data_IF_842159809205
#
_entry.id   IF_842159809205
#
_cell.length_a   1.000
_cell.length_b   1.000
_cell.length_c   1.000
_cell.angle_alpha   90.00
_cell.angle_beta   90.00
_cell.angle_gamma   90.00
#
_symmetry.space_group_name_H-M   'P 1'
#
loop_
_entity.id
_entity.type
_entity.pdbx_description
1 polymer ?
#
# COMPACT_ATOMS: atom_id res chain seq x y z
N UNK A 1 -2.94 -18.51 25.22
CA UNK A 1 -1.82 -18.35 25.29
C UNK A 1 -2.25 -17.63 24.22
N UNK A 2 -2.18 -18.40 24.09
CA UNK A 2 -1.59 -17.99 22.71
C UNK A 2 -1.49 -16.74 22.71
N UNK A 3 -1.99 -16.44 22.80
CA UNK A 3 -1.24 -15.72 22.81
C UNK A 3 -0.45 -15.20 22.39
N UNK A 4 0.36 -15.85 22.35
CA UNK A 4 1.23 -15.28 21.87
C UNK A 4 1.31 -14.98 20.68
N UNK A 5 1.55 -15.69 19.94
CA UNK A 5 1.94 -16.14 18.71
C UNK A 5 1.28 -15.20 17.97
N UNK A 6 0.48 -14.60 18.15
CA UNK A 6 -0.73 -13.70 17.41
C UNK A 6 0.12 -12.57 17.43
N UNK A 7 1.01 -12.33 18.32
CA UNK A 7 1.08 -10.82 18.71
C UNK A 7 1.84 -10.34 17.50
N UNK A 8 2.64 -10.88 17.57
CA UNK A 8 3.59 -10.41 16.51
C UNK A 8 3.05 -9.13 15.79
N UNK A 9 3.44 -8.79 14.31
CA UNK A 9 3.22 -7.97 13.64
C UNK A 9 1.91 -7.72 13.39
N UNK A 10 0.79 -8.57 13.71
CA UNK A 10 -0.60 -8.17 13.57
C UNK A 10 -1.29 -7.33 14.23
N UNK A 11 -0.50 -7.50 15.51
CA UNK A 11 -0.76 -6.19 16.26
C UNK A 11 -1.78 -5.21 16.29
N UNK A 12 -1.07 -4.17 15.74
CA UNK A 12 -1.54 -2.91 15.39
C UNK A 12 -2.73 -2.77 14.26
N UNK A 13 -3.38 -1.73 14.37
CA UNK A 13 -4.25 -1.48 13.13
C UNK A 13 -3.64 -0.94 11.73
N UNK A 14 -4.61 -1.21 11.14
CA UNK A 14 -3.92 -1.13 9.77
C UNK A 14 -4.18 0.88 9.43
N UNK A 15 -2.54 1.12 8.99
CA UNK A 15 -2.67 2.74 9.02
C UNK A 15 -2.82 3.52 7.63
N UNK A 16 -1.92 2.95 7.04
CA UNK A 16 -2.04 2.85 5.47
C UNK A 16 -1.78 1.83 4.30
N UNK A 17 -1.92 1.82 3.53
CA UNK A 17 -1.54 0.71 2.32
C UNK A 17 -1.40 1.24 1.64
N UNK A 18 -0.57 1.17 0.42
CA UNK A 18 -0.21 2.25 -0.47
C UNK A 18 0.61 1.08 -1.70
N UNK A 19 0.32 1.66 -2.80
CA UNK A 19 0.79 0.18 -3.87
C UNK A 19 0.98 1.68 -5.27
N UNK A 20 2.44 1.48 -5.92
CA UNK A 20 2.95 1.84 -6.91
C UNK A 20 3.03 1.07 -8.37
N UNK A 21 2.97 1.55 -9.39
CA UNK A 21 3.26 0.01 -10.05
C UNK A 21 4.59 0.45 -10.62
N UNK A 22 5.21 1.32 -10.63
CA UNK A 22 6.39 1.98 -10.89
C UNK A 22 6.63 3.28 -11.48
N UNK A 23 7.60 3.51 -11.67
CA UNK A 23 7.96 5.14 -12.03
C UNK A 23 8.74 5.39 -12.91
N UNK A 24 8.90 6.07 -13.90
CA UNK A 24 10.72 6.14 -14.74
C UNK A 24 10.94 7.83 -14.65
N UNK A 25 12.05 7.75 -13.93
CA UNK A 25 12.65 9.31 -13.74
C UNK A 25 12.89 9.88 -14.91
N UNK A 26 13.31 9.32 -15.86
CA UNK A 26 13.55 9.77 -16.92
C UNK A 26 12.60 11.12 -17.35
N UNK A 27 11.12 10.21 -17.48
CA UNK A 27 10.06 10.96 -18.05
C UNK A 27 9.08 11.75 -17.18
N UNK A 28 9.71 11.34 -15.75
CA UNK A 28 8.86 12.02 -14.76
C UNK A 28 7.35 11.18 -14.50
N UNK A 29 6.94 9.76 -15.24
CA UNK A 29 6.25 9.51 -15.07
C UNK A 29 5.72 8.57 -13.66
N UNK A 30 4.35 9.09 -13.21
CA UNK A 30 4.70 8.20 -11.71
C UNK A 30 3.15 8.27 -11.26
N UNK A 31 2.79 6.91 -10.60
CA UNK A 31 1.21 6.69 -10.62
C UNK A 31 1.59 6.13 -9.10
N UNK A 32 0.50 6.50 -7.82
CA UNK A 32 0.57 5.68 -7.28
C UNK A 32 -0.45 5.89 -6.52
N UNK A 33 -1.16 4.87 -5.59
CA UNK A 33 -2.76 5.08 -4.94
C UNK A 33 -2.77 4.42 -3.17
N UNK A 34 -2.96 5.12 -2.66
CA UNK A 34 -2.79 4.98 -0.56
C UNK A 34 -4.45 5.16 -0.41
N UNK A 35 -4.65 3.81 0.54
CA UNK A 35 -5.74 3.87 1.57
C UNK A 35 -5.46 4.30 2.42
N UNK A 36 -5.88 5.10 3.33
CA UNK A 36 -5.74 6.14 4.65
C UNK A 36 -6.88 6.57 4.77
N UNK A 37 -6.67 7.40 6.45
CA UNK A 37 -8.05 8.01 7.23
C UNK A 37 -7.42 9.44 7.10
N UNK A 38 -8.58 10.34 6.07
CA UNK A 38 -8.41 11.41 6.43
C UNK A 38 -8.62 12.48 7.43
N UNK A 39 -8.27 13.85 7.47
CA UNK A 39 -8.31 14.55 8.68
C UNK A 39 -9.86 14.29 9.64
N UNK A 40 -10.80 13.61 9.21
CA UNK A 40 -12.08 13.40 9.78
C UNK A 40 -12.02 12.01 10.23
N UNK A 41 -10.76 11.20 10.23
CA UNK A 41 -10.96 9.98 10.73
C UNK A 41 -11.60 9.26 9.50
N UNK A 42 -12.12 9.24 8.31
CA UNK A 42 -12.99 8.38 7.11
C UNK A 42 -11.59 7.49 6.55
N UNK A 43 -11.88 6.76 6.02
CA UNK A 43 -11.21 6.21 5.25
C UNK A 43 -11.67 6.91 3.81
N UNK A 44 -10.14 6.94 2.69
CA UNK A 44 -10.37 7.21 1.32
C UNK A 44 -9.10 6.72 1.01
N UNK A 45 -9.30 6.89 -0.68
CA UNK A 45 -8.59 6.05 -1.62
C UNK A 45 -8.18 6.88 -2.49
N UNK A 46 -6.39 7.56 -2.78
CA UNK A 46 -6.42 8.44 -2.80
C UNK A 46 -5.43 7.96 -4.44
N UNK A 47 -5.43 8.54 -5.17
CA UNK A 47 -4.58 8.19 -6.69
C UNK A 47 -3.71 9.49 -7.16
N UNK A 48 -2.69 9.55 -6.83
CA UNK A 48 -2.13 10.18 -7.55
C UNK A 48 -1.36 10.09 -8.81
N UNK A 49 -1.52 11.22 -9.62
CA UNK A 49 -0.70 10.40 -11.70
C UNK A 49 0.05 12.00 -12.24
N UNK A 50 0.56 11.49 -12.52
CA UNK A 50 1.35 12.44 -13.37
C UNK A 50 2.41 11.42 -14.65
N UNK A 51 2.20 12.08 -16.41
CA UNK A 51 2.73 11.32 -17.23
C UNK A 51 3.83 12.10 -17.41
N UNK A 52 4.42 12.96 -17.31
CA UNK A 52 6.09 13.46 -17.42
C UNK A 52 6.22 14.82 -16.00
N UNK A 53 7.45 15.07 -16.63
CA UNK A 53 7.61 16.18 -15.15
C UNK A 53 7.13 17.39 -15.43
N UNK A 54 6.61 17.92 -16.97
CA UNK A 54 6.52 19.52 -17.20
C UNK A 54 4.70 19.17 -16.38
N UNK A 55 4.15 18.25 -16.56
CA UNK A 55 2.65 18.31 -15.85
C UNK A 55 2.38 18.41 -14.68
N UNK A 56 1.25 18.70 -13.65
CA UNK A 56 1.20 18.49 -12.52
C UNK A 56 0.60 17.34 -12.36
N UNK A 57 0.63 16.74 -10.60
CA UNK A 57 0.16 15.92 -10.58
C UNK A 57 -1.40 15.59 -10.51
N UNK A 58 -2.50 15.15 -10.94
CA UNK A 58 -3.78 14.69 -11.10
C UNK A 58 -3.63 13.83 -9.68
N UNK A 59 -4.57 14.39 -8.85
CA UNK A 59 -4.73 13.84 -7.84
C UNK A 59 -6.23 13.08 -7.03
N UNK A 60 -6.78 12.24 -7.40
CA UNK A 60 -8.31 11.68 -7.61
C UNK A 60 -8.19 10.97 -5.91
N UNK A 61 -9.29 11.39 -5.11
CA UNK A 61 -9.65 11.09 -4.45
C UNK A 61 -10.95 10.35 -3.71
N UNK A 62 -11.05 9.09 -3.74
CA UNK A 62 -12.38 8.39 -3.56
C UNK A 62 -13.02 8.05 -2.42
N UNK A 63 -14.16 7.33 -1.71
CA UNK A 63 -14.94 7.23 -0.79
C UNK A 63 -14.44 5.61 -0.14
N UNK A 64 -14.29 5.55 0.78
CA UNK A 64 -14.30 4.21 1.10
C UNK A 64 -15.15 3.36 2.48
N UNK A 65 -16.11 2.86 2.26
CA UNK A 65 -16.53 1.93 3.44
C UNK A 65 -15.72 1.67 4.49
N UNK A 66 -16.57 1.96 5.65
CA UNK A 66 -15.98 1.58 6.50
C UNK A 66 -15.87 -0.25 7.17
N UNK A 67 -16.83 -0.38 6.05
CA UNK A 67 -16.55 -2.32 6.30
C UNK A 67 -15.41 -2.59 5.60
N UNK A 68 -15.36 -2.36 3.75
CA UNK A 68 -14.32 -2.33 3.41
C UNK A 68 -13.25 -2.58 3.86
N UNK A 69 -12.77 -1.24 4.41
CA UNK A 69 -11.54 -1.04 5.00
C UNK A 69 -11.50 -2.02 6.28
N UNK A 70 -12.07 -2.59 6.61
CA UNK A 70 -12.23 -3.12 7.95
C UNK A 70 -12.23 -4.81 7.09
N UNK A 71 -12.58 -5.17 6.39
CA UNK A 71 -12.22 -6.58 5.80
C UNK A 71 -10.83 -6.37 5.15
N UNK A 72 -10.67 -5.36 4.40
CA UNK A 72 -9.39 -5.53 3.84
C UNK A 72 -7.76 -5.63 4.61
N UNK A 73 -8.53 -4.88 5.54
CA UNK A 73 -7.25 -5.13 6.91
C UNK A 73 -6.91 -6.38 7.56
N UNK A 74 -8.34 -6.93 7.42
CA UNK A 74 -8.16 -8.17 7.95
C UNK A 74 -7.78 -9.41 7.33
N UNK A 75 -8.23 -9.21 5.99
CA UNK A 75 -7.58 -9.84 5.10
C UNK A 75 -5.80 -10.38 5.15
N UNK A 76 -5.45 -9.06 5.02
CA UNK A 76 -4.08 -8.86 4.79
C UNK A 76 -3.11 -9.63 6.23
N UNK A 77 -3.95 -9.73 7.19
CA UNK A 77 -3.43 -9.69 8.16
C UNK A 77 -3.57 -11.46 8.40
N UNK A 78 -4.78 -12.01 7.71
CA UNK A 78 -4.83 -13.66 7.66
C UNK A 78 -4.17 -14.16 6.56
N UNK A 79 -3.83 -13.21 5.58
CA UNK A 79 -3.01 -14.02 4.79
C UNK A 79 -1.53 -13.75 4.81
N UNK A 80 -0.94 -13.36 5.87
CA UNK A 80 0.22 -12.81 5.99
C UNK A 80 1.12 -11.93 5.30
N UNK A 81 0.40 -11.11 4.56
CA UNK A 81 0.88 -10.38 3.43
C UNK A 81 2.05 -9.69 3.78
N UNK A 82 2.47 -9.46 5.14
CA UNK A 82 3.91 -8.69 5.80
C UNK A 82 5.26 -9.81 5.33
N UNK A 83 4.65 -11.29 5.47
CA UNK A 83 5.78 -11.70 5.30
C UNK A 83 6.22 -11.85 4.34
N UNK A 84 5.57 -11.24 3.06
CA UNK A 84 6.41 -11.42 1.79
C UNK A 84 7.84 -9.72 1.67
N UNK A 85 7.32 -9.16 2.84
CA UNK A 85 8.95 -8.09 2.95
C UNK A 85 9.78 -8.89 3.18
N UNK A 86 9.98 -10.24 3.79
CA UNK A 86 10.89 -11.04 4.20
C UNK A 86 11.50 -11.94 3.51
N UNK A 87 11.23 -11.66 2.53
CA UNK A 87 11.90 -12.51 1.32
C UNK A 87 13.38 -11.83 0.78
N UNK A 88 13.73 -13.25 0.10
CA UNK A 88 14.96 -12.85 -0.05
C UNK A 88 15.18 -11.53 -0.92
N UNK A 89 16.39 -10.56 -0.86
CA UNK A 89 16.38 -9.72 -1.79
C UNK A 89 17.28 -10.28 -3.11
N UNK A 90 16.57 -9.99 -4.50
CA UNK A 90 17.16 -10.17 -5.92
C UNK A 90 18.06 -9.17 -6.17
N UNK A 91 18.97 -10.03 -7.24
CA UNK A 91 20.02 -9.75 -7.69
C UNK A 91 19.90 -8.40 -8.58
N UNK A 92 19.12 -8.69 -9.15
CA UNK A 92 18.57 -7.54 -10.49
C UNK A 92 18.80 -6.05 -9.85
N UNK A 93 19.30 -5.64 -10.62
CA UNK A 93 19.11 -3.89 -10.58
C UNK A 93 18.77 -3.25 -11.56
N UNK A 94 17.88 -2.39 -11.96
CA UNK A 94 17.17 -1.21 -12.90
C UNK A 94 17.42 -0.15 -12.77
N UNK A 95 18.19 1.03 -13.30
CA UNK A 95 18.62 1.96 -12.92
C UNK A 95 17.36 3.17 -13.35
N UNK A 96 16.98 3.46 -14.55
CA UNK A 96 16.20 4.41 -14.68
C UNK A 96 14.28 4.02 -14.70
N UNK A 97 14.06 3.00 -13.95
CA UNK A 97 12.92 2.72 -13.77
C UNK A 97 12.59 2.38 -11.67
N UNK A 98 11.93 2.78 -11.28
CA UNK A 98 11.49 2.22 -9.73
C UNK A 98 10.26 1.02 -10.33
N UNK A 99 10.87 0.30 -9.63
CA UNK A 99 9.92 -1.21 -9.82
C UNK A 99 8.47 -0.91 -9.38
N UNK A 100 7.81 -1.66 -9.16
CA UNK A 100 6.43 -1.77 -8.44
C UNK A 100 6.60 -1.85 -7.02
N UNK A 101 6.21 -1.39 -5.89
CA UNK A 101 6.17 -1.43 -4.74
C UNK A 101 4.99 -1.35 -3.77
N UNK A 102 5.06 -1.72 -3.02
CA UNK A 102 3.52 -1.64 -1.79
C UNK A 102 3.91 -1.40 -0.48
N UNK A 103 3.85 -0.14 0.30
CA UNK A 103 4.14 -0.02 1.40
C UNK A 103 2.67 0.02 2.56
N UNK A 104 2.55 -1.15 3.49
CA UNK A 104 1.80 -1.36 4.43
C UNK A 104 2.60 -0.55 5.83
N UNK A 105 1.63 0.14 6.42
CA UNK A 105 1.63 0.55 7.75
C UNK A 105 0.49 0.35 8.90
N UNK A 106 1.25 0.24 10.27
CA UNK A 106 0.24 -0.03 11.12
C UNK A 106 0.63 0.88 12.30
N UNK A 107 -0.69 1.29 12.87
CA UNK A 107 -0.23 1.98 13.65
C UNK A 107 -0.58 0.95 14.94
N UNK A 108 0.59 1.11 15.75
CA UNK A 108 1.00 0.03 17.43
C UNK A 108 0.78 0.64 18.42
N UNK A 109 -0.01 2.15 18.33
CA UNK A 109 -0.13 3.14 19.78
C UNK A 109 -1.31 2.14 20.74
N UNK A 110 -2.11 1.45 20.38
CA UNK A 110 -3.20 1.10 21.15
C UNK A 110 -2.80 -0.44 22.13
N UNK A 111 -1.39 -0.78 21.54
CA UNK A 111 -0.44 -2.03 22.30
C UNK A 111 0.22 -1.56 22.98
N UNK A 112 0.47 0.12 23.69
CA UNK A 112 1.38 0.64 24.42
C UNK A 112 2.70 1.49 24.05
N UNK A 113 2.46 1.40 22.77
CA UNK A 113 3.85 1.41 21.58
C UNK A 113 3.39 3.02 20.73
N UNK A 114 4.04 3.65 20.79
CA UNK A 114 4.06 5.02 20.00
C UNK A 114 4.80 5.05 18.40
N UNK A 115 4.79 3.92 18.05
CA UNK A 115 5.47 3.44 16.99
C UNK A 115 4.00 3.71 15.93
N UNK A 116 4.79 3.24 14.54
CA UNK A 116 4.31 3.00 13.21
C UNK A 116 5.43 1.70 13.02
N UNK A 117 4.65 0.20 12.97
CA UNK A 117 5.43 -0.67 12.29
C UNK A 117 5.44 0.12 10.30
N UNK A 118 6.12 -0.67 9.58
CA UNK A 118 5.81 -0.44 7.90
C UNK A 118 6.69 -1.21 7.42
N UNK A 119 6.11 -1.75 6.78
CA UNK A 119 6.56 -3.34 5.70
C UNK A 119 6.77 -2.67 4.02
N UNK A 120 7.43 -2.76 3.33
CA UNK A 120 8.19 -2.57 1.58
C UNK A 120 7.71 -4.17 1.21
N UNK A 121 7.20 -4.21 0.34
CA UNK A 121 7.17 -5.28 -0.36
C UNK A 121 7.43 -4.87 -2.01
N UNK A 122 8.37 -4.96 -2.63
CA UNK A 122 8.70 -4.54 -4.09
C UNK A 122 9.39 -5.94 -5.15
N UNK A 123 9.16 -5.48 -6.34
CA UNK A 123 10.17 -6.43 -7.28
C UNK A 123 11.31 -6.70 -6.70
N UNK A 124 12.06 -6.25 -5.66
CA UNK A 124 13.40 -6.64 -5.36
C UNK A 124 13.41 -7.44 -4.95
N UNK A 125 12.45 -8.44 -4.52
CA UNK A 125 12.37 -9.78 -3.92
C UNK A 125 12.37 -10.91 -4.73
N UNK A 126 12.82 -12.33 -3.87
CA UNK A 126 12.34 -13.72 -4.94
C UNK A 126 11.36 -13.72 -4.48
N UNK A 127 10.14 -13.77 -5.53
CA UNK A 127 8.78 -14.51 -5.04
C UNK A 127 8.68 -15.63 -5.80
N UNK A 128 7.98 -16.77 -4.97
CA UNK A 128 7.47 -17.97 -5.60
C UNK A 128 6.65 -18.13 -6.48
N UNK A 129 5.83 -18.77 -7.10
CA UNK A 129 4.48 -18.74 -8.21
C UNK A 129 3.43 -18.35 -7.34
N UNK A 130 3.59 -19.44 -5.68
CA UNK A 130 2.16 -18.67 -5.13
C UNK A 130 2.15 -17.22 -4.31
N UNK A 131 3.41 -16.93 -3.81
CA UNK A 131 3.74 -15.43 -3.57
C UNK A 131 3.25 -14.26 -4.94
N UNK A 132 3.34 -14.91 -6.34
CA UNK A 132 3.21 -14.23 -7.45
C UNK A 132 1.74 -13.98 -7.42
N UNK A 133 1.22 -14.89 -7.00
CA UNK A 133 -0.36 -15.08 -7.21
C UNK A 133 -1.20 -14.23 -6.11
N UNK A 134 -0.42 -14.60 -4.76
CA UNK A 134 -0.95 -13.67 -3.41
C UNK A 134 -1.13 -12.14 -4.27
N UNK A 135 0.11 -11.69 -4.68
CA UNK A 135 0.77 -10.61 -4.53
C UNK A 135 -0.62 -9.75 -5.82
N UNK A 136 -0.90 -10.64 -6.51
CA UNK A 136 -1.75 -9.98 -7.68
C UNK A 136 -3.23 -10.11 -7.08
N UNK A 137 -3.58 -11.16 -6.17
CA UNK A 137 -4.93 -11.04 -5.38
C UNK A 137 -5.22 -9.51 -4.43
N UNK A 138 -3.63 -9.40 -3.65
CA UNK A 138 -4.21 -8.35 -3.24
C UNK A 138 -4.25 -7.18 -3.69
N UNK A 139 -3.62 -6.42 -4.91
CA UNK A 139 -3.17 -5.66 -5.56
C UNK A 139 -5.04 -5.35 -6.05
N UNK A 140 -5.31 -6.56 -7.04
CA UNK A 140 -6.88 -6.37 -7.50
C UNK A 140 -8.28 -6.46 -5.64
N UNK A 141 -7.88 -6.55 -4.49
CA UNK A 141 -8.57 -6.37 -3.75
C UNK A 141 -8.40 -4.99 -3.23
N UNK A 142 -7.01 -4.35 -3.49
CA UNK A 142 -6.75 -2.85 -2.86
C UNK A 142 -7.61 -2.45 -4.00
N UNK A 143 -7.26 -2.27 -5.73
CA UNK A 143 -7.91 -1.59 -5.99
C UNK A 143 -9.44 -1.61 -6.25
N UNK A 144 -10.07 -2.69 -5.70
CA UNK A 144 -11.67 -3.08 -5.28
C UNK A 144 -12.31 -2.43 -3.97
N UNK A 145 -11.37 -1.31 -3.38
CA UNK A 145 -11.97 -0.52 -2.16
C UNK A 145 -12.26 0.64 -2.58
N UNK A 146 -12.30 0.86 -4.13
CA UNK A 146 -12.22 2.38 -4.22
C UNK A 146 -13.59 2.42 -5.15
N UNK A 147 -14.55 3.78 -3.96
CA UNK A 147 -15.95 4.01 -3.75
C UNK A 147 -15.98 4.82 -5.40
N UNK A 148 -16.54 6.18 -4.45
CA UNK A 148 -17.09 6.98 -5.64
C UNK A 148 -15.86 8.43 -5.50
N UNK A 149 -16.06 8.96 -6.52
CA UNK A 149 -14.78 9.76 -6.76
C UNK A 149 -15.52 10.78 -5.99
N UNK A 150 -14.82 11.63 -4.98
CA UNK A 150 -15.03 12.66 -3.70
C UNK A 150 -14.47 13.98 -4.48
N UNK A 151 -13.29 14.48 -4.53
CA UNK A 151 -12.52 15.05 -5.32
C UNK A 151 -11.72 15.04 -6.43
N UNK A 152 -11.33 15.80 -6.83
CA UNK A 152 -10.12 15.78 -7.93
C UNK A 152 -9.20 16.87 -8.08
N UNK A 153 -7.86 17.05 -7.89
CA UNK A 153 -7.38 18.30 -7.85
C UNK A 153 -5.80 18.35 -8.19
N UNK A 154 -5.22 19.23 -8.78
CA UNK A 154 -3.86 19.01 -9.25
C UNK A 154 -3.05 19.64 -8.11
N UNK A 155 -1.54 19.34 -8.38
CA UNK A 155 -0.95 19.77 -7.34
C UNK A 155 0.57 19.66 -7.81
N UNK A 156 1.51 20.45 -8.05
CA UNK A 156 2.58 20.91 -8.78
C UNK A 156 3.84 20.45 -7.87
N UNK A 157 5.00 19.66 -7.78
CA UNK A 157 5.98 19.74 -7.53
C UNK A 157 6.81 20.45 -6.58
#
# INVERSE_FOLDING_TARGET
MGLFGSKKGNAGHLSSFSYSPGYCDMTGESHSCELKKNDAGEWVFICRDRDVHSDPFTILTYSVSCGSASEFEEYIKKINFISLSKRLKSNEFVTDYSPWHFTVVFDCSEIGGSCYDDYGISQYRVYSPMDQKLIKEVKERFYALKGELISETTEDD
#
